data_IF_730853364635
#
_entry.id   IF_730853364635
#
_cell.length_a   1.000
_cell.length_b   1.000
_cell.length_c   1.000
_cell.angle_alpha   90.00
_cell.angle_beta   90.00
_cell.angle_gamma   90.00
#
_symmetry.space_group_name_H-M   'P 1'
#
loop_
_entity.id
_entity.type
_entity.pdbx_description
1 polymer ?
#
# COMPACT_ATOMS: atom_id res chain seq x y z
N UNK A 1 3.37 -16.71 13.76
CA UNK A 1 2.17 -15.83 14.08
C UNK A 1 2.03 -15.35 12.54
N UNK A 2 0.15 -14.16 12.69
CA UNK A 2 0.19 -13.60 11.44
C UNK A 2 1.05 -12.46 11.04
N UNK A 3 1.27 -12.19 10.09
CA UNK A 3 1.72 -10.81 9.84
C UNK A 3 0.98 -9.90 10.32
N UNK A 4 1.53 -8.60 11.22
CA UNK A 4 0.72 -7.53 11.75
C UNK A 4 1.27 -6.60 10.71
N UNK A 5 0.42 -5.66 10.28
CA UNK A 5 0.76 -4.46 10.04
C UNK A 5 0.80 -3.77 10.72
N UNK A 6 1.91 -2.65 11.06
CA UNK A 6 2.47 -1.91 12.12
C UNK A 6 2.16 -0.95 11.99
N UNK A 7 2.86 -0.33 10.47
CA UNK A 7 3.35 1.19 9.93
C UNK A 7 2.47 1.63 8.59
N UNK A 8 1.64 2.36 7.95
CA UNK A 8 1.36 2.84 7.25
C UNK A 8 1.89 4.74 7.14
N UNK A 9 2.74 4.12 6.30
CA UNK A 9 3.22 6.33 5.31
C UNK A 9 2.01 6.07 4.17
N UNK A 10 1.15 7.53 4.45
CA UNK A 10 0.71 7.47 3.27
C UNK A 10 0.70 8.89 2.71
N UNK A 11 0.83 9.21 1.03
CA UNK A 11 0.92 10.77 0.76
C UNK A 11 -0.72 10.65 -0.57
N UNK A 12 -0.79 11.60 -0.52
CA UNK A 12 -1.69 12.10 -1.82
C UNK A 12 -3.45 11.56 -2.30
N UNK A 13 -3.31 10.96 -0.91
CA UNK A 13 -4.39 10.45 -0.66
C UNK A 13 -6.41 10.96 -0.68
N UNK A 14 -6.89 11.38 -1.67
CA UNK A 14 -8.51 12.08 -1.19
C UNK A 14 -8.18 13.31 -0.22
N UNK A 15 -8.63 13.32 0.93
CA UNK A 15 -8.18 14.30 2.00
C UNK A 15 -6.49 14.21 2.89
N UNK A 16 -6.28 13.23 2.56
CA UNK A 16 -4.74 13.15 3.44
C UNK A 16 -3.94 13.58 2.35
N UNK A 17 -3.11 14.45 2.69
CA UNK A 17 -1.66 15.08 1.77
C UNK A 17 -0.86 14.01 2.40
N UNK A 18 -0.32 14.03 3.49
CA UNK A 18 0.59 13.07 4.27
C UNK A 18 0.13 12.73 5.33
N UNK A 19 0.51 11.52 5.96
CA UNK A 19 0.31 10.66 7.46
C UNK A 19 0.98 9.70 7.18
N UNK A 20 1.84 9.46 9.23
CA UNK A 20 2.58 8.46 9.11
C UNK A 20 2.05 8.05 10.35
N UNK A 21 1.44 6.37 10.32
CA UNK A 21 0.68 6.27 11.53
C UNK A 21 0.96 5.11 11.92
N UNK A 22 1.69 4.63 13.00
CA UNK A 22 2.03 3.42 13.94
C UNK A 22 0.62 3.18 14.36
N UNK A 23 0.88 1.77 13.98
CA UNK A 23 -0.47 0.66 14.49
C UNK A 23 0.15 0.47 16.14
N UNK A 24 -1.26 0.13 17.33
CA UNK A 24 -1.07 -0.66 18.23
C UNK A 24 -2.17 -1.86 18.43
N UNK A 25 -2.41 -2.60 18.81
CA UNK A 25 -3.41 -3.84 19.15
C UNK A 25 -4.77 -3.23 19.31
N UNK A 26 -4.92 -1.68 19.54
CA UNK A 26 -6.07 -0.72 19.60
C UNK A 26 -5.96 0.29 18.98
N UNK A 27 -6.43 1.03 18.08
CA UNK A 27 -6.34 2.13 17.29
C UNK A 27 -7.56 2.52 17.30
N UNK A 28 -8.04 4.11 17.67
CA UNK A 28 -9.21 5.04 17.84
C UNK A 28 -8.71 6.08 17.01
N UNK A 29 -9.74 6.19 15.88
CA UNK A 29 -9.55 7.29 15.04
C UNK A 29 -10.10 8.46 15.91
N UNK A 30 -9.97 9.51 15.87
CA UNK A 30 -10.56 10.29 16.92
C UNK A 30 -10.45 11.87 15.93
N UNK A 31 -11.98 12.75 15.65
CA UNK A 31 -11.87 13.79 14.89
C UNK A 31 -12.76 14.15 14.64
N UNK A 32 -13.40 15.24 14.06
CA UNK A 32 -14.48 16.40 13.16
C UNK A 32 -14.65 15.38 12.07
N UNK A 33 -16.14 15.72 11.94
CA UNK A 33 -16.55 15.69 10.64
C UNK A 33 -15.80 16.43 9.03
N UNK A 34 -15.32 15.42 8.54
CA UNK A 34 -14.05 15.83 7.34
C UNK A 34 -12.61 15.62 7.31
N UNK A 35 -12.54 15.37 8.97
CA UNK A 35 -11.34 15.40 9.25
C UNK A 35 -10.31 13.88 8.34
N UNK A 36 -11.04 13.52 7.74
CA UNK A 36 -10.32 12.19 6.79
C UNK A 36 -10.29 10.73 7.37
N UNK A 37 -10.98 10.42 8.55
CA UNK A 37 -11.07 9.33 9.37
C UNK A 37 -11.79 8.23 8.10
N UNK A 38 -12.64 8.63 7.00
CA UNK A 38 -13.41 7.92 6.65
C UNK A 38 -12.34 7.85 4.99
N UNK A 39 -11.83 8.49 4.58
CA UNK A 39 -10.90 8.36 3.81
C UNK A 39 -9.25 7.38 3.84
N UNK A 40 -9.35 7.65 4.92
CA UNK A 40 -8.11 6.61 5.95
C UNK A 40 -8.87 5.09 5.35
N UNK A 41 -9.98 4.89 5.79
CA UNK A 41 -10.47 3.44 6.11
C UNK A 41 -11.23 3.28 4.59
N UNK A 42 -11.40 4.37 3.56
CA UNK A 42 -11.19 3.99 1.76
C UNK A 42 -9.79 3.41 1.49
N UNK A 43 -9.12 4.23 2.28
CA UNK A 43 -7.47 3.94 1.32
C UNK A 43 -7.39 2.44 1.73
N UNK A 44 -7.60 1.66 2.91
CA UNK A 44 -7.52 0.31 3.48
C UNK A 44 -8.57 -0.76 2.75
N UNK A 45 -9.53 -0.13 2.34
CA UNK A 45 -10.35 -0.17 0.99
C UNK A 45 -9.68 -0.70 -0.29
N UNK A 46 -9.16 -0.03 -0.52
CA UNK A 46 -8.18 0.34 -1.69
C UNK A 46 -7.22 -0.77 -2.22
N UNK A 47 -6.04 -0.85 -0.70
CA UNK A 47 -5.39 -1.79 -0.51
C UNK A 47 -6.09 -3.53 -0.31
N UNK A 48 -7.22 -3.82 -0.13
CA UNK A 48 -8.04 -5.23 -0.12
C UNK A 48 -7.99 -5.27 -1.48
N UNK A 49 -8.90 -4.20 -2.25
CA UNK A 49 -9.29 -4.59 -3.96
C UNK A 49 -8.25 -4.99 -4.67
N UNK A 50 -6.48 -4.03 -4.44
CA UNK A 50 -5.50 -4.29 -5.02
C UNK A 50 -4.88 -5.48 -4.58
N UNK A 51 -4.95 -6.29 -3.71
CA UNK A 51 -4.43 -7.72 -3.27
C UNK A 51 -5.53 -8.51 -3.94
N UNK A 52 -6.06 -8.64 -4.59
CA UNK A 52 -7.44 -8.92 -5.38
C UNK A 52 -7.53 -8.91 -7.15
N UNK A 53 -6.58 -7.68 -7.05
CA UNK A 53 -5.82 -7.75 -9.03
C UNK A 53 -7.42 -6.66 -9.42
N UNK A 54 -8.02 -5.71 -8.16
CA UNK A 54 -8.89 -5.58 -8.67
C UNK A 54 -8.92 -3.99 -8.39
N UNK A 55 -7.96 -2.97 -8.77
CA UNK A 55 -7.36 -1.74 -8.56
C UNK A 55 -8.15 -0.83 -9.02
N UNK A 56 -8.31 -1.37 -10.62
CA UNK A 56 -9.43 -0.28 -11.37
C UNK A 56 -10.68 -0.60 -11.06
N UNK A 57 -11.12 -1.83 -10.86
CA UNK A 57 -12.59 -2.03 -10.25
C UNK A 57 -12.94 -0.55 -9.35
N UNK A 58 -11.75 -0.54 -8.39
CA UNK A 58 -12.02 0.05 -6.85
C UNK A 58 -12.16 2.08 -7.71
N UNK A 59 -10.92 1.95 -8.46
CA UNK A 59 -11.02 3.30 -8.97
C UNK A 59 -12.58 3.72 -10.10
N UNK A 60 -13.01 2.48 -10.78
CA UNK A 60 -13.80 3.16 -11.51
C UNK A 60 -15.44 3.05 -10.54
N UNK A 61 -15.47 2.66 -9.18
CA UNK A 61 -16.32 2.60 -8.52
C UNK A 61 -16.42 3.97 -7.69
N UNK A 62 -15.44 4.39 -7.36
CA UNK A 62 -15.33 5.55 -6.26
C UNK A 62 -15.52 7.22 -7.72
N UNK A 63 -15.75 6.48 -9.19
CA UNK A 63 -15.65 7.73 -9.99
C UNK A 63 -14.40 8.57 -10.59
N UNK A 64 -13.37 7.37 -10.29
CA UNK A 64 -12.35 7.78 -11.14
C UNK A 64 -11.10 7.99 -10.36
N UNK A 65 -9.63 8.00 -11.11
CA UNK A 65 -8.66 8.07 -10.46
C UNK A 65 -8.60 9.49 -9.74
N UNK A 66 -9.06 11.04 -10.58
CA UNK A 66 -9.04 12.28 -10.23
C UNK A 66 -9.89 12.30 -8.66
N UNK A 67 -10.58 11.42 -8.33
CA UNK A 67 -11.44 11.75 -6.77
C UNK A 67 -11.09 11.02 -5.89
N UNK A 68 -9.82 10.27 -6.05
CA UNK A 68 -8.97 9.62 -5.06
C UNK A 68 -7.37 10.18 -4.64
N UNK A 69 -7.38 11.35 -5.91
CA UNK A 69 -6.15 11.79 -5.47
C UNK A 69 -6.18 13.33 -4.42
N UNK A 70 -5.49 13.37 -3.80
CA UNK A 70 -5.66 14.68 -2.80
C UNK A 70 -5.71 16.40 -3.47
N UNK A 71 -6.66 16.95 -3.02
CA UNK A 71 -6.96 17.97 -4.08
C UNK A 71 -7.35 17.56 -5.86
N UNK A 72 -7.44 16.88 -5.93
CA UNK A 72 -7.59 16.36 -7.78
C UNK A 72 -6.14 16.14 -8.04
N UNK A 73 -6.62 15.81 -9.33
CA UNK A 73 -5.54 15.40 -10.75
C UNK A 73 -4.60 16.58 -11.42
N UNK A 74 -4.92 17.87 -11.09
CA UNK A 74 -4.30 19.33 -11.44
C UNK A 74 -4.07 19.53 -10.26
N UNK A 75 -3.77 19.26 -9.08
CA UNK A 75 -3.09 19.56 -7.78
C UNK A 75 -2.19 18.08 -7.59
N UNK A 76 -2.15 17.13 -7.73
CA UNK A 76 -1.58 16.09 -6.79
C UNK A 76 -1.75 14.49 -8.06
N UNK A 77 -0.45 14.10 -8.68
CA UNK A 77 -0.49 13.25 -9.64
C UNK A 77 -0.22 11.87 -9.35
N UNK A 78 -0.34 11.83 -7.89
CA UNK A 78 0.49 10.44 -7.33
C UNK A 78 -0.33 10.01 -6.16
N UNK A 79 0.09 8.80 -5.58
CA UNK A 79 -0.69 8.40 -4.42
C UNK A 79 1.20 7.31 -4.07
N UNK A 80 1.39 7.80 -3.03
CA UNK A 80 2.67 7.05 -2.97
C UNK A 80 2.35 6.58 -1.30
N UNK A 81 2.95 5.30 -1.07
CA UNK A 81 2.51 4.71 0.40
C UNK A 81 3.47 3.14 0.56
N UNK A 82 4.12 3.64 1.88
CA UNK A 82 4.67 2.84 2.44
C UNK A 82 4.03 1.41 3.59
N UNK A 83 4.28 0.13 3.63
CA UNK A 83 3.52 -0.54 4.67
C UNK A 83 4.75 -1.07 5.26
N UNK A 84 4.52 -1.52 6.96
CA UNK A 84 5.48 -2.33 7.19
C UNK A 84 4.71 -2.97 7.80
N UNK A 85 5.27 -4.46 8.15
CA UNK A 85 4.08 -5.38 8.71
C UNK A 85 5.64 -6.02 9.57
N UNK A 86 5.08 -6.41 10.51
CA UNK A 86 5.92 -6.80 11.68
C UNK A 86 5.69 -8.70 11.84
N UNK A 87 6.51 -9.27 11.70
CA UNK A 87 6.80 -10.48 11.26
C UNK A 87 8.05 -11.24 12.39
N UNK A 88 7.99 -12.50 12.93
CA UNK A 88 8.78 -12.86 14.29
C UNK A 88 9.90 -13.32 13.53
N UNK A 89 10.69 -12.95 12.54
CA UNK A 89 12.27 -13.03 11.96
C UNK A 89 12.25 -11.35 11.49
N UNK A 90 11.31 -10.19 11.77
CA UNK A 90 11.80 -8.95 10.74
C UNK A 90 10.65 -8.07 10.73
N UNK A 91 10.99 -6.91 9.35
CA UNK A 91 9.92 -6.44 9.46
C UNK A 91 9.58 -6.63 7.82
N UNK A 92 8.54 -6.70 6.85
CA UNK A 92 8.36 -6.91 4.94
C UNK A 92 7.68 -5.66 5.26
N UNK A 93 8.42 -4.87 4.14
CA UNK A 93 8.13 -3.54 3.71
C UNK A 93 7.57 -3.78 2.00
N UNK A 94 6.76 -3.06 1.67
CA UNK A 94 5.86 -2.70 0.66
C UNK A 94 5.83 -1.13 0.44
N UNK A 95 6.81 -0.90 -0.67
CA UNK A 95 6.65 0.25 -1.19
C UNK A 95 5.45 0.33 -2.27
N UNK A 96 4.71 1.63 -3.07
CA UNK A 96 4.02 1.65 -4.21
C UNK A 96 3.81 2.81 -4.04
N UNK A 97 3.64 3.63 -5.47
CA UNK A 97 3.74 4.83 -6.09
C UNK A 97 2.81 4.43 -7.26
N UNK A 98 1.42 5.21 -6.87
CA UNK A 98 0.66 4.90 -8.35
C UNK A 98 0.30 6.26 -8.66
N UNK A 99 0.30 6.37 -9.98
CA UNK A 99 0.53 7.59 -11.24
C UNK A 99 -1.07 7.57 -11.69
N UNK A 100 -1.73 9.03 -11.88
CA UNK A 100 -3.03 9.59 -12.65
C UNK A 100 -2.45 9.23 -14.29
N UNK A 101 -3.00 8.64 -15.01
CA UNK A 101 -2.80 8.65 -16.33
C UNK A 101 -4.10 8.82 -17.42
N UNK A 102 -4.23 9.03 -18.95
CA UNK A 102 -5.02 9.16 -19.43
C UNK A 102 -6.41 7.74 -19.02
N UNK A 103 -7.62 8.45 -19.44
CA UNK A 103 -8.67 7.54 -19.57
C UNK A 103 -8.97 7.71 -17.54
N UNK A 104 -8.88 8.84 -17.02
CA UNK A 104 -9.48 9.03 -15.30
C UNK A 104 -8.48 7.48 -14.63
N UNK A 105 -7.43 6.94 -14.38
CA UNK A 105 -6.86 5.68 -14.08
C UNK A 105 -5.64 5.97 -13.67
N UNK A 106 -5.53 4.85 -12.80
CA UNK A 106 -3.85 4.70 -12.20
C UNK A 106 -3.28 3.47 -12.96
N UNK A 107 -1.69 3.62 -12.92
CA UNK A 107 -0.94 2.54 -13.28
C UNK A 107 -0.01 2.71 -12.10
N UNK A 108 1.25 1.73 -11.34
CA UNK A 108 2.20 1.65 -10.98
C UNK A 108 3.20 2.04 -11.58
N UNK A 109 3.36 3.53 -11.26
CA UNK A 109 4.97 3.90 -11.99
C UNK A 109 5.56 3.12 -11.10
N UNK A 110 5.65 2.68 -9.42
CA UNK A 110 7.00 2.04 -8.85
C UNK A 110 6.28 0.89 -7.66
N UNK A 111 6.60 -0.23 -7.76
CA UNK A 111 6.23 -1.48 -6.46
C UNK A 111 7.29 -2.27 -6.62
N UNK A 112 7.24 -1.77 -5.21
CA UNK A 112 8.75 -2.49 -4.48
C UNK A 112 8.07 -3.50 -2.72
N UNK A 113 9.58 -4.18 -2.77
CA UNK A 113 8.97 -5.08 -1.20
C UNK A 113 10.81 -5.05 -0.72
N UNK A 114 10.96 -5.06 0.84
CA UNK A 114 12.07 -5.42 1.09
C UNK A 114 11.65 -5.93 2.30
N UNK A 115 12.51 -6.86 2.68
CA UNK A 115 12.66 -7.68 4.45
C UNK A 115 13.75 -6.88 5.37
N UNK A 116 13.26 -6.14 6.50
CA UNK A 116 14.61 -5.99 7.67
C UNK A 116 14.63 -6.66 8.40
N UNK A 117 15.84 -7.52 8.80
CA UNK A 117 16.24 -8.87 9.60
C UNK A 117 16.35 -7.70 10.95
N UNK A 118 15.05 -8.61 11.89
CA UNK A 118 15.68 -7.61 13.48
C UNK A 118 17.11 -8.55 14.11
N UNK A 119 17.25 -9.64 13.60
CA UNK A 119 18.84 -10.18 14.16
C UNK A 119 19.85 -9.85 13.74
N UNK A 120 19.86 -8.97 12.64
CA UNK A 120 20.90 -8.63 12.00
C UNK A 120 21.40 -7.08 11.81
N UNK A 121 20.45 -6.34 11.98
CA UNK A 121 20.28 -5.15 12.14
C UNK A 121 20.32 -4.67 10.48
N UNK A 122 20.07 -5.49 9.73
CA UNK A 122 20.46 -5.70 8.18
C UNK A 122 18.68 -4.79 7.21
N UNK A 123 18.81 -3.80 6.09
CA UNK A 123 17.43 -3.87 5.67
C UNK A 123 18.00 -4.29 4.32
N UNK A 124 17.24 -5.48 3.58
CA UNK A 124 17.60 -5.64 2.82
C UNK A 124 17.52 -4.71 1.35
N UNK A 125 18.24 -5.09 0.12
CA UNK A 125 17.89 -3.64 -0.81
C UNK A 125 16.44 -3.82 -1.31
N UNK A 126 15.67 -2.83 -1.08
CA UNK A 126 14.25 -2.60 -2.01
C UNK A 126 14.28 -3.73 -3.60
N UNK A 127 13.36 -4.37 -3.86
CA UNK A 127 13.36 -5.13 -4.78
C UNK A 127 12.18 -4.48 -5.39
N UNK A 128 12.41 -4.27 -6.49
CA UNK A 128 11.44 -3.49 -7.74
C UNK A 128 10.61 -4.92 -8.14
N UNK A 129 9.38 -4.74 -8.48
CA UNK A 129 8.26 -5.51 -8.75
C UNK A 129 8.19 -5.35 -10.01
N UNK A 130 8.52 -4.38 -10.55
CA UNK A 130 7.96 -3.45 -11.65
C UNK A 130 7.07 -2.29 -11.48
N UNK A 131 7.02 -1.75 -13.30
CA UNK A 131 6.21 -0.54 -12.90
C UNK A 131 5.37 -0.56 -14.64
N UNK A 132 4.44 0.22 -14.57
CA UNK A 132 3.59 0.77 -16.33
C UNK A 132 2.65 -0.70 -16.12
N UNK A 133 2.36 -1.27 -14.76
CA UNK A 133 1.11 -2.17 -14.87
C UNK A 133 0.08 -1.85 -14.18
N UNK A 134 -1.36 -1.60 -14.41
CA UNK A 134 -2.51 -1.36 -13.61
C UNK A 134 -3.33 -2.22 -12.62
N UNK A 135 -2.72 -3.15 -12.32
CA UNK A 135 -3.23 -4.10 -10.93
C UNK A 135 -1.67 -4.35 -10.28
N UNK A 136 -1.48 -4.35 -9.06
CA UNK A 136 -0.61 -5.18 -8.21
C UNK A 136 0.03 -6.16 -8.78
N UNK A 137 1.61 -6.52 -9.25
CA UNK A 137 2.35 -7.52 -9.20
C UNK A 137 2.63 -8.37 -7.87
N UNK A 138 1.99 -7.70 -6.79
CA UNK A 138 2.04 -8.22 -5.22
C UNK A 138 1.80 -10.08 -5.29
N UNK A 139 1.00 -10.00 -5.93
CA UNK A 139 -0.19 -11.36 -6.15
C UNK A 139 0.23 -12.62 -6.67
N UNK A 140 1.11 -11.79 -7.80
CA UNK A 140 2.15 -12.58 -8.67
C UNK A 140 3.43 -13.06 -7.81
N UNK A 141 3.91 -11.82 -7.02
CA UNK A 141 5.35 -12.11 -6.50
C UNK A 141 4.59 -13.29 -5.48
N UNK A 142 4.09 -13.37 -4.90
CA UNK A 142 3.74 -14.37 -3.48
C UNK A 142 3.39 -15.30 -4.33
N UNK A 143 2.66 -16.15 -5.09
CA UNK A 143 2.65 -16.98 -5.35
C UNK A 143 4.31 -17.33 -6.22
N UNK A 144 4.83 -16.95 -7.03
CA UNK A 144 6.33 -17.23 -7.38
C UNK A 144 7.11 -17.43 -6.08
N UNK A 145 6.99 -16.44 -5.05
CA UNK A 145 8.32 -16.68 -3.58
C UNK A 145 7.64 -17.54 -2.90
N UNK A 146 6.11 -18.17 -2.55
CA UNK A 146 5.26 -18.84 -2.16
C UNK A 146 5.93 -20.50 -2.19
N UNK A 147 7.13 -20.83 -2.89
CA UNK A 147 7.78 -22.01 -3.03
C UNK A 147 9.32 -21.77 -2.19
N UNK A 148 9.56 -20.61 -1.91
CA UNK A 148 10.53 -20.04 -1.11
C UNK A 148 10.69 -19.58 0.30
N UNK A 149 9.56 -18.72 0.22
CA UNK A 149 9.05 -17.93 1.49
C UNK A 149 8.23 -18.56 2.41
N UNK A 150 7.15 -19.56 1.63
CA UNK A 150 6.56 -20.74 2.28
C UNK A 150 7.37 -21.83 3.11
N UNK A 151 8.46 -22.00 2.58
CA UNK A 151 9.67 -23.01 3.16
C UNK A 151 10.06 -22.46 4.46
N UNK A 152 10.33 -20.74 4.35
CA UNK A 152 10.83 -20.27 5.41
C UNK A 152 9.93 -19.96 7.31
N UNK A 153 8.55 -19.79 6.31
CA UNK A 153 7.15 -19.78 7.45
C UNK A 153 6.56 -21.52 7.86
N UNK A 154 7.60 -22.28 7.60
CA UNK A 154 7.13 -23.61 8.22
C UNK A 154 8.52 -24.06 8.92
N UNK A 155 9.03 -23.43 9.68
CA UNK A 155 9.72 -24.04 10.91
C UNK A 155 9.17 -23.44 11.77
#
# INVERSE_FOLDING_TARGET
MANKLNRIILKGYKSIRDIDIEFRPLNVLIGANGAGKSNFVSFIRLLNFMTGNNLQLFVGKNGGADKLLFCGSKSTKEIETELYFETDAGNNIYFMRIVHVAGDTFIFADEQVAFSNKSRDTQSPLRTLGGGHKESLLVNYSSITNEKLCKTAKV
#
